data_IF_454338450653
#
_entry.id   IF_454338450653
#
_cell.length_a   1.000
_cell.length_b   1.000
_cell.length_c   1.000
_cell.angle_alpha   90.00
_cell.angle_beta   90.00
_cell.angle_gamma   90.00
#
_symmetry.space_group_name_H-M   'P 1'
#
loop_
_entity.id
_entity.type
_entity.pdbx_description
1 polymer ?
#
# COMPACT_ATOMS: atom_id res chain seq x y z
N UNK A 1 -8.98 -54.84 23.44
CA UNK A 1 -9.91 -54.34 24.25
C UNK A 1 -10.25 -52.80 23.58
N UNK A 2 -11.04 -52.49 23.37
CA UNK A 2 -11.34 -51.12 23.36
C UNK A 2 -12.69 -50.94 24.42
N UNK A 3 -12.23 -49.42 24.81
CA UNK A 3 -12.79 -49.20 25.79
C UNK A 3 -13.70 -47.76 25.26
N UNK A 4 -14.72 -47.39 24.61
CA UNK A 4 -15.34 -46.63 24.02
C UNK A 4 -15.86 -46.00 25.16
N UNK A 5 -15.27 -44.12 25.47
CA UNK A 5 -16.45 -43.65 25.97
C UNK A 5 -17.14 -42.06 25.79
N UNK A 6 -18.14 -42.35 25.39
CA UNK A 6 -18.88 -41.65 24.97
C UNK A 6 -19.01 -40.08 25.86
N UNK A 7 -18.44 -39.21 25.85
CA UNK A 7 -19.24 -38.09 26.72
C UNK A 7 -20.57 -37.47 25.65
N UNK A 8 -22.17 -37.52 26.83
CA UNK A 8 -23.03 -36.99 26.84
C UNK A 8 -23.32 -35.54 26.35
N UNK A 9 -23.98 -35.31 25.62
CA UNK A 9 -24.56 -33.73 25.40
C UNK A 9 -25.24 -33.63 26.16
N UNK A 10 -25.51 -32.30 27.01
CA UNK A 10 -26.17 -31.74 28.07
C UNK A 10 -26.67 -30.10 27.02
N UNK A 11 -27.75 -29.91 26.54
CA UNK A 11 -28.35 -29.15 26.40
C UNK A 11 -28.91 -28.51 27.08
N UNK A 12 -28.62 -27.17 27.40
CA UNK A 12 -29.39 -26.38 28.71
C UNK A 12 -29.44 -25.52 27.87
N UNK A 13 -30.42 -25.18 26.68
CA UNK A 13 -31.22 -23.77 26.78
C UNK A 13 -32.51 -22.87 27.91
N UNK A 14 -31.76 -21.77 28.43
CA UNK A 14 -33.41 -21.07 28.81
C UNK A 14 -33.32 -20.03 28.12
N UNK A 15 -34.61 -20.50 28.05
CA UNK A 15 -35.76 -19.52 26.89
C UNK A 15 -36.12 -18.21 27.56
N UNK A 16 -36.83 -17.30 26.82
CA UNK A 16 -37.11 -16.28 27.05
C UNK A 16 -36.57 -14.91 27.23
N UNK A 17 -36.49 -14.21 26.10
CA UNK A 17 -36.00 -12.92 26.61
C UNK A 17 -36.67 -11.90 25.36
N UNK A 18 -37.78 -11.42 24.90
CA UNK A 18 -38.85 -10.26 25.25
C UNK A 18 -38.92 -9.73 23.85
N UNK A 19 -39.91 -9.77 23.24
CA UNK A 19 -40.82 -9.02 22.18
C UNK A 19 -39.85 -7.69 21.68
N UNK A 20 -39.39 -7.92 20.48
CA UNK A 20 -38.87 -6.44 20.07
C UNK A 20 -39.86 -6.13 19.21
N UNK A 21 -41.11 -5.63 19.26
CA UNK A 21 -41.94 -4.99 18.31
C UNK A 21 -41.43 -4.09 17.07
N UNK A 22 -42.05 -4.56 16.15
CA UNK A 22 -41.11 -3.96 14.68
C UNK A 22 -41.26 -2.34 14.76
N UNK A 23 -40.67 -1.94 14.48
CA UNK A 23 -40.38 -0.29 13.76
C UNK A 23 -39.52 -1.27 12.30
N UNK A 24 -40.38 -1.38 11.75
CA UNK A 24 -39.63 -1.63 9.86
C UNK A 24 -39.60 0.03 9.24
N UNK A 25 -38.74 1.02 10.27
CA UNK A 25 -38.26 1.64 9.13
C UNK A 25 -37.76 1.35 8.00
N UNK A 26 -38.18 1.71 7.14
CA UNK A 26 -37.56 1.47 5.69
C UNK A 26 -36.55 2.58 5.37
N UNK A 27 -35.16 1.82 5.94
CA UNK A 27 -34.03 2.42 6.12
C UNK A 27 -33.93 2.36 4.38
N UNK A 28 -33.59 3.34 3.86
CA UNK A 28 -33.11 3.27 2.25
C UNK A 28 -31.74 2.80 2.12
N UNK A 29 -32.00 1.78 1.90
CA UNK A 29 -30.53 0.59 1.65
C UNK A 29 -29.28 2.01 0.78
N UNK A 30 -28.69 2.61 1.82
CA UNK A 30 -27.41 2.93 0.99
C UNK A 30 -26.82 1.90 0.44
N UNK A 31 -26.46 1.38 -1.06
CA UNK A 31 -25.62 0.68 -1.52
C UNK A 31 -24.59 0.89 -1.41
N UNK A 32 -24.52 -0.02 -0.36
CA UNK A 32 -22.51 -0.50 0.44
C UNK A 32 -22.23 -0.47 -0.74
N UNK A 33 -21.66 0.32 -1.34
CA UNK A 33 -20.43 0.07 -2.07
C UNK A 33 -19.00 -0.77 -1.90
N UNK A 34 -19.15 -1.95 -1.85
CA UNK A 34 -18.16 -2.33 -1.11
C UNK A 34 -17.20 -2.59 -2.74
N UNK A 35 -16.11 -1.55 -2.26
CA UNK A 35 -14.82 -1.73 -3.84
C UNK A 35 -14.60 -3.01 -3.28
N UNK A 36 -14.66 -3.69 -5.09
CA UNK A 36 -14.08 -4.78 -4.91
C UNK A 36 -12.57 -4.28 -4.53
N UNK A 37 -12.65 -5.42 -3.65
CA UNK A 37 -10.78 -5.48 -2.92
C UNK A 37 -10.44 -6.17 -4.17
N UNK A 38 -9.97 -5.79 -5.14
CA UNK A 38 -9.10 -5.90 -6.20
C UNK A 38 -7.95 -6.49 -5.78
N UNK A 39 -7.45 -7.60 -6.09
CA UNK A 39 -5.61 -7.72 -5.32
C UNK A 39 -4.60 -6.87 -6.19
N UNK A 40 -4.04 -5.81 -5.06
CA UNK A 40 -3.51 -5.00 -5.49
C UNK A 40 -1.44 -5.66 -5.30
N UNK A 41 -0.52 -5.60 -6.59
CA UNK A 41 0.68 -6.19 -6.67
C UNK A 41 1.46 -4.98 -7.04
N UNK A 42 3.01 -5.05 -6.39
CA UNK A 42 3.89 -4.55 -7.48
C UNK A 42 4.36 -3.62 -8.48
N UNK A 43 4.21 -2.19 -8.90
CA UNK A 43 4.41 -1.94 -10.00
C UNK A 43 5.39 -2.65 -10.64
N UNK A 44 5.24 -3.12 -11.97
CA UNK A 44 5.73 -3.62 -12.77
C UNK A 44 6.54 -2.86 -14.47
N UNK A 45 7.44 -3.46 -14.70
CA UNK A 45 8.01 -2.69 -15.74
C UNK A 45 8.78 -0.90 -15.41
N UNK A 46 9.77 -1.51 -14.40
CA UNK A 46 10.06 -0.04 -13.70
C UNK A 46 11.52 0.17 -14.19
N UNK A 47 11.69 1.96 -14.61
CA UNK A 47 12.83 1.98 -15.19
C UNK A 47 13.31 3.16 -14.44
N UNK A 48 14.31 3.78 -14.34
CA UNK A 48 15.00 5.00 -13.50
C UNK A 48 16.13 5.18 -14.09
N UNK A 49 16.36 6.46 -14.14
CA UNK A 49 17.62 7.31 -14.45
C UNK A 49 17.99 8.36 -13.95
N UNK A 50 19.27 8.94 -14.13
CA UNK A 50 19.93 10.01 -13.87
C UNK A 50 19.81 11.39 -14.60
N UNK A 51 18.69 12.10 -15.17
CA UNK A 51 19.22 12.83 -16.21
C UNK A 51 19.79 13.95 -16.34
N UNK A 52 20.63 13.90 -15.02
CA UNK A 52 21.58 15.14 -14.56
C UNK A 52 22.22 15.05 -13.34
N UNK A 53 23.06 15.57 -13.11
CA UNK A 53 23.53 16.38 -11.67
C UNK A 53 22.34 16.84 -10.49
N UNK A 54 21.21 17.48 -10.96
CA UNK A 54 20.05 17.65 -10.08
C UNK A 54 19.28 16.81 -9.64
N UNK A 55 18.83 15.53 -9.88
CA UNK A 55 18.30 14.17 -9.68
C UNK A 55 17.82 13.11 -10.23
N UNK A 56 16.97 12.78 -10.16
CA UNK A 56 16.96 11.01 -10.71
C UNK A 56 15.09 11.31 -10.77
N UNK A 57 15.33 10.08 -12.15
CA UNK A 57 13.43 9.96 -12.28
C UNK A 57 13.69 8.60 -12.32
N UNK A 58 11.97 8.02 -12.13
CA UNK A 58 11.79 7.32 -12.31
C UNK A 58 10.39 6.37 -12.82
N UNK A 59 10.12 5.56 -13.77
CA UNK A 59 8.81 5.58 -14.59
C UNK A 59 8.68 3.77 -14.34
N UNK A 60 7.19 3.55 -14.01
CA UNK A 60 6.80 2.02 -14.23
C UNK A 60 5.84 1.99 -15.21
N UNK A 61 5.78 1.16 -16.12
CA UNK A 61 5.12 1.11 -17.28
C UNK A 61 3.67 -0.26 -16.90
N UNK A 62 3.51 -0.26 -15.54
CA UNK A 62 2.31 -0.86 -14.78
C UNK A 62 2.18 -0.75 -13.57
N UNK A 63 1.33 -0.03 -12.97
CA UNK A 63 0.86 0.43 -10.99
C UNK A 63 0.30 -1.11 -10.82
N UNK A 64 -0.53 -1.99 -11.20
CA UNK A 64 -0.86 -2.92 -10.96
C UNK A 64 -1.60 -2.94 -9.30
N UNK A 65 -2.56 -1.79 -9.00
CA UNK A 65 -2.43 -0.99 -7.84
C UNK A 65 -1.72 0.03 -7.05
N UNK A 66 -0.63 -0.92 -7.41
CA UNK A 66 0.34 -0.23 -6.59
C UNK A 66 1.14 1.30 -6.74
N UNK A 67 1.85 2.01 -6.07
CA UNK A 67 2.56 3.12 -6.47
C UNK A 67 4.47 2.88 -6.63
N UNK A 68 4.61 3.94 -6.91
CA UNK A 68 6.29 3.84 -7.27
C UNK A 68 6.71 5.47 -7.22
N UNK A 69 7.97 5.39 -6.03
CA UNK A 69 8.33 6.64 -6.67
C UNK A 69 10.01 6.55 -6.78
N UNK A 70 10.60 7.36 -7.15
CA UNK A 70 11.93 8.12 -7.59
C UNK A 70 13.03 8.37 -6.09
N UNK A 71 14.04 7.63 -6.29
CA UNK A 71 14.97 8.07 -4.87
C UNK A 71 16.41 8.65 -5.69
N UNK A 72 16.73 9.69 -5.13
CA UNK A 72 18.07 10.26 -5.74
C UNK A 72 19.06 10.18 -4.50
N UNK A 73 20.09 9.04 -4.41
CA UNK A 73 20.81 9.22 -3.62
C UNK A 73 21.90 10.37 -3.94
N UNK A 74 21.96 11.16 -3.15
CA UNK A 74 22.68 12.61 -3.42
C UNK A 74 23.79 12.85 -2.77
N UNK A 75 25.35 13.38 -3.25
CA UNK A 75 26.38 13.59 -2.36
C UNK A 75 26.49 15.05 -2.41
N UNK A 76 26.98 15.28 -1.20
CA UNK A 76 27.89 16.86 -1.18
C UNK A 76 29.15 16.68 -2.03
N UNK A 77 29.33 17.68 -2.49
CA UNK A 77 30.76 17.51 -3.26
C UNK A 77 32.02 18.05 -2.43
N UNK A 78 31.77 18.52 -1.80
CA UNK A 78 33.10 19.44 -0.39
C UNK A 78 33.43 18.47 0.51
N UNK A 79 31.94 17.83 1.32
CA UNK A 79 32.42 16.62 2.33
C UNK A 79 32.65 14.99 1.93
N UNK A 80 31.64 14.93 0.38
CA UNK A 80 31.23 13.53 0.75
C UNK A 80 29.60 12.99 1.00
N UNK A 81 28.99 13.64 1.94
CA UNK A 81 27.82 13.04 2.60
C UNK A 81 26.97 12.41 1.73
N UNK A 82 26.28 11.78 2.28
CA UNK A 82 25.64 11.22 0.98
C UNK A 82 24.20 10.98 1.67
N UNK A 83 22.98 11.58 1.45
CA UNK A 83 21.76 11.81 1.74
C UNK A 83 20.33 11.19 0.60
N UNK A 84 19.68 10.49 1.48
CA UNK A 84 18.37 9.85 0.70
C UNK A 84 17.35 11.20 -0.14
N UNK A 85 17.14 11.61 -1.06
CA UNK A 85 16.22 12.56 -1.63
C UNK A 85 15.01 11.31 -2.48
N UNK A 86 13.91 11.97 -1.90
CA UNK A 86 12.61 10.98 -2.49
C UNK A 86 11.72 12.10 -3.08
N UNK A 87 11.09 11.65 -4.78
CA UNK A 87 10.21 11.74 -5.13
C UNK A 87 8.32 11.42 -4.87
N UNK A 88 7.30 12.11 -5.48
CA UNK A 88 6.46 12.03 -4.74
C UNK A 88 6.08 10.50 -5.74
N UNK A 89 5.00 9.46 -4.36
CA UNK A 89 4.54 8.71 -4.98
C UNK A 89 3.45 8.72 -6.67
N UNK A 90 3.59 7.92 -7.13
CA UNK A 90 2.90 8.16 -8.40
C UNK A 90 2.05 6.44 -8.92
N UNK A 91 1.13 5.85 -9.23
CA UNK A 91 0.31 5.29 -9.79
C UNK A 91 0.88 4.99 -11.58
N UNK A 92 1.24 6.45 -12.18
CA UNK A 92 1.82 7.09 -13.44
C UNK A 92 2.23 7.69 -13.71
N UNK A 93 2.82 8.27 -15.11
CA UNK A 93 4.05 9.11 -15.35
C UNK A 93 5.34 9.07 -15.11
N UNK A 94 5.65 10.37 -14.71
CA UNK A 94 7.06 10.40 -14.09
C UNK A 94 7.44 10.97 -12.70
N UNK A 95 7.94 10.02 -11.98
CA UNK A 95 8.33 10.41 -10.28
C UNK A 95 9.58 10.94 -10.44
N UNK A 96 9.85 12.24 -9.90
CA UNK A 96 11.16 13.05 -10.04
C UNK A 96 11.73 13.25 -8.40
N UNK A 97 13.22 12.87 -7.93
CA UNK A 97 13.67 13.47 -7.06
C UNK A 97 14.63 13.78 -6.97
N UNK A 98 14.52 15.30 -6.45
CA UNK A 98 15.88 16.38 -6.58
C UNK A 98 16.92 16.45 -5.31
N UNK A 99 18.15 16.40 -5.44
CA UNK A 99 18.75 16.85 -4.48
C UNK A 99 18.69 18.25 -4.16
N UNK A 100 18.66 18.57 -3.20
CA UNK A 100 18.46 19.79 -2.13
C UNK A 100 20.37 20.77 -2.20
N UNK A 101 19.97 22.09 -2.40
CA UNK A 101 21.25 22.80 -1.76
C UNK A 101 22.16 22.47 -2.63
N UNK A 102 23.54 22.29 -2.82
CA UNK A 102 24.76 21.88 -2.86
C UNK A 102 25.30 20.40 -3.35
N UNK A 103 23.90 19.80 -3.13
CA UNK A 103 23.98 18.16 -2.89
C UNK A 103 23.99 17.44 -4.65
N UNK A 104 24.82 16.89 -4.94
CA UNK A 104 24.62 16.03 -6.55
C UNK A 104 24.12 15.12 -6.37
N UNK A 105 23.45 14.68 -8.09
CA UNK A 105 22.94 13.07 -7.90
C UNK A 105 24.01 11.96 -8.60
N UNK A 106 24.15 11.68 -7.19
CA UNK A 106 24.99 10.22 -7.49
C UNK A 106 24.39 9.16 -7.96
N UNK A 107 23.59 8.61 -7.30
CA UNK A 107 23.31 7.38 -7.84
C UNK A 107 21.75 7.21 -7.71
N UNK A 108 20.89 7.07 -9.16
CA UNK A 108 19.66 7.31 -9.28
C UNK A 108 18.74 5.65 -8.64
N UNK A 109 17.60 5.58 -8.17
CA UNK A 109 16.55 4.45 -7.44
C UNK A 109 15.46 4.53 -7.61
N UNK A 110 14.76 3.25 -7.46
CA UNK A 110 13.36 3.40 -7.57
C UNK A 110 12.77 2.85 -6.00
N UNK A 111 12.01 3.01 -6.05
CA UNK A 111 11.03 2.59 -4.42
C UNK A 111 9.23 2.20 -4.99
N UNK A 112 9.01 1.37 -4.62
CA UNK A 112 7.23 0.70 -5.00
C UNK A 112 7.01 0.19 -3.72
N UNK A 113 5.20 0.58 -3.67
CA UNK A 113 5.13 -0.39 -2.70
C UNK A 113 3.18 -1.02 -3.46
N UNK A 114 2.25 -1.19 -2.66
CA UNK A 114 1.27 -1.87 -2.76
C UNK A 114 0.15 -1.00 -2.11
#
# INVERSE_FOLDING_TARGET
>A
MLKNTRIRRTVTTPVLGVLLVGLFSLGAGATASASEAGTMAHPTGCSYEKPGSWGTVARCTSNNGGSYRAIALCKDPENGRVEDFYGTWKKTGFSYAYCQGDYLAYTPGIETRV
#
